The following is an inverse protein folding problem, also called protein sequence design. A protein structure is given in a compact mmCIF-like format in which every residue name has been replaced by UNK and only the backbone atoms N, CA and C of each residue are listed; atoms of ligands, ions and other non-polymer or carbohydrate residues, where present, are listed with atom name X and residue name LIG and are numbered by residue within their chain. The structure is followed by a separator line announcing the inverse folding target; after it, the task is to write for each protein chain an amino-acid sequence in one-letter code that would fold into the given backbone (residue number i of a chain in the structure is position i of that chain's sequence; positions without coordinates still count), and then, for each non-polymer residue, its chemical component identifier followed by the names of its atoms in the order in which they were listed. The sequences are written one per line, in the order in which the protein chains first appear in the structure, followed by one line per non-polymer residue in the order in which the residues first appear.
data_IF_665476761428
#
_entry.id   IF_665476761428
#
_cell.length_a   1.000
_cell.length_b   1.000
_cell.length_c   1.000
_cell.angle_alpha   90.00
_cell.angle_beta   90.00
_cell.angle_gamma   90.00
#
_symmetry.space_group_name_H-M   'P 1'
#
loop_
_entity.id
_entity.type
_entity.pdbx_description
1 polymer ?
#
# COMPACT_ATOMS: atom_id res chain seq x y z
N UNK A 1 20.05 4.78 4.39
CA UNK A 1 19.66 4.33 3.56
C UNK A 1 19.03 3.03 3.62
N UNK A 2 17.82 2.17 4.33
CA UNK A 2 17.62 0.90 3.72
C UNK A 2 16.55 0.42 2.75
N UNK A 3 16.52 -0.72 2.85
CA UNK A 3 15.56 -1.56 2.00
C UNK A 3 14.45 -1.76 2.84
N UNK A 4 13.27 -1.77 2.07
CA UNK A 4 11.75 -2.20 2.99
C UNK A 4 10.91 -3.06 1.99
N UNK A 5 11.08 -4.20 2.12
CA UNK A 5 9.75 -4.96 1.26
C UNK A 5 8.66 -5.03 2.02
N UNK A 6 7.70 -4.40 1.62
CA UNK A 6 5.94 -4.58 1.91
C UNK A 6 5.18 -5.29 1.45
N UNK A 7 4.71 -6.64 2.33
CA UNK A 7 4.31 -7.60 1.72
C UNK A 7 2.83 -7.72 2.56
N UNK A 8 1.90 -7.73 1.10
CA UNK A 8 0.30 -7.86 1.50
C UNK A 8 -0.79 -9.16 1.07
N UNK A 9 -0.96 -9.86 2.13
CA UNK A 9 -1.26 -11.41 2.04
C UNK A 9 -2.88 -11.22 1.60
N UNK A 10 -3.32 -9.99 2.36
CA UNK A 10 -4.82 -10.10 2.67
C UNK A 10 -5.66 -9.15 2.19
N UNK A 11 -7.15 -9.28 1.82
CA UNK A 11 -8.24 -8.87 1.46
C UNK A 11 -9.01 -7.73 2.52
N UNK A 12 -8.18 -7.36 3.04
CA UNK A 12 -8.73 -6.76 4.10
C UNK A 12 -8.23 -5.22 4.01
N UNK A 13 -9.40 -4.34 4.00
CA UNK A 13 -9.22 -2.96 4.04
C UNK A 13 -8.30 -2.35 5.26
N UNK A 14 -8.04 -2.78 6.65
CA UNK A 14 -7.12 -2.29 7.32
C UNK A 14 -5.84 -2.63 7.15
N UNK A 15 -5.36 -3.50 6.85
CA UNK A 15 -4.44 -4.19 6.44
C UNK A 15 -3.41 -3.26 4.94
N UNK A 16 -4.66 -3.65 4.16
CA UNK A 16 -4.23 -2.67 2.78
C UNK A 16 -3.74 -0.96 3.09
N UNK A 17 -4.50 -0.50 4.02
CA UNK A 17 -4.39 0.93 4.47
C UNK A 17 -3.34 0.95 5.08
N UNK A 18 -2.80 0.16 6.05
CA UNK A 18 -1.75 -0.10 6.89
C UNK A 18 -0.42 -0.15 5.94
N UNK A 19 -0.73 -1.15 5.05
CA UNK A 19 0.63 -1.23 4.13
C UNK A 19 1.01 -0.18 3.65
N UNK A 20 0.34 0.23 2.74
CA UNK A 20 -0.13 1.86 1.90
C UNK A 20 0.90 2.64 2.79
N UNK A 21 0.23 2.87 3.92
CA UNK A 21 0.81 4.53 5.04
C UNK A 21 2.33 3.70 5.44
N UNK A 22 2.94 2.90 5.52
CA UNK A 22 3.95 2.60 6.12
C UNK A 22 4.83 2.69 4.79
N UNK A 23 4.60 2.17 3.84
CA UNK A 23 5.49 2.34 2.69
C UNK A 23 5.55 3.35 2.11
N UNK A 24 4.46 4.84 2.07
CA UNK A 24 4.76 5.87 1.87
C UNK A 24 5.64 6.24 2.80
N UNK A 25 5.38 6.20 4.20
CA UNK A 25 6.04 6.70 5.03
C UNK A 25 7.78 6.42 4.81
N UNK A 26 7.94 5.47 4.63
CA UNK A 26 9.46 4.64 4.04
C UNK A 26 10.18 5.26 3.06
N UNK A 27 9.29 5.19 1.91
CA UNK A 27 9.84 6.26 0.79
C UNK A 27 9.69 7.43 0.94
N UNK A 28 9.31 8.54 1.61
CA UNK A 28 9.08 9.58 2.31
C UNK A 28 10.65 10.36 2.77
N UNK A 29 10.86 8.57 3.31
CA UNK A 29 11.77 9.34 4.12
C UNK A 29 13.49 8.99 3.48
N UNK A 30 13.36 8.85 2.14
CA UNK A 30 14.29 8.15 1.24
C UNK A 30 14.94 6.91 1.46
N UNK A 31 14.50 5.45 1.79
CA UNK A 31 14.14 4.75 2.04
C UNK A 31 14.00 3.99 1.03
N UNK A 32 14.56 3.10 0.20
CA UNK A 32 14.25 1.55 -1.01
C UNK A 32 12.89 0.98 -0.28
N UNK A 33 12.16 1.25 -1.19
CA UNK A 33 11.11 0.22 -0.61
C UNK A 33 10.03 0.17 -1.77
N UNK A 34 9.47 -1.32 -1.66
CA UNK A 34 8.96 -2.36 -2.28
C UNK A 34 7.87 -2.95 -1.86
N UNK A 35 6.53 -2.83 -2.61
CA UNK A 35 5.48 -3.69 -2.37
C UNK A 35 5.58 -4.86 -2.93
N UNK A 36 5.07 -5.79 -2.21
CA UNK A 36 4.66 -7.27 -2.67
C UNK A 36 3.40 -8.02 -2.13
N UNK A 37 2.00 -7.99 -3.28
CA UNK A 37 1.11 -8.35 -3.01
C UNK A 37 1.29 -10.10 -3.24
N UNK A 38 0.56 -10.98 -2.42
CA UNK A 38 0.30 -12.22 -2.49
C UNK A 38 -1.00 -12.37 -2.13
N UNK A 39 -1.13 -14.07 -2.13
CA UNK A 39 -2.15 -14.72 -1.78
C UNK A 39 -3.74 -13.85 -2.08
N UNK A 40 -4.85 -13.44 -1.16
CA UNK A 40 -5.55 -12.28 -1.61
C UNK A 40 -5.45 -11.40 -1.58
N UNK A 41 -4.13 -10.65 -1.30
CA UNK A 41 -3.52 -9.33 -1.25
C UNK A 41 -3.44 -9.13 -2.67
N UNK A 42 -3.40 -10.24 -3.77
CA UNK A 42 -3.45 -9.32 -4.93
C UNK A 42 -4.42 -8.63 -5.55
N UNK A 43 -6.34 -9.16 -4.81
CA UNK A 43 -7.13 -8.41 -4.63
C UNK A 43 -7.23 -6.35 -5.17
N UNK A 44 -5.77 -6.31 -4.58
CA UNK A 44 -5.90 -4.94 -4.45
C UNK A 44 -5.17 -3.76 -5.66
N UNK A 45 -4.79 -5.10 -6.65
CA UNK A 45 -4.41 -4.90 -7.36
C UNK A 45 -5.57 -4.14 -8.67
N UNK A 46 -6.51 -4.19 -7.99
CA UNK A 46 -7.93 -4.24 -9.20
C UNK A 46 -8.01 -2.59 -8.98
N UNK A 47 -7.94 -2.18 -10.29
CA UNK A 47 -8.29 -0.70 -10.23
C UNK A 47 -9.60 -0.17 -10.63
N UNK A 48 -10.31 -0.91 -10.20
CA UNK A 48 -12.29 -0.62 -10.27
C UNK A 48 -12.80 -0.52 -8.50
N UNK A 49 -11.68 -1.19 -7.46
CA UNK A 49 -11.86 -1.32 -6.53
C UNK A 49 -11.97 0.01 -5.88
N UNK A 50 -13.06 -0.07 -4.69
CA UNK A 50 -13.48 1.47 -4.21
C UNK A 50 -12.20 1.14 -3.04
N UNK A 51 -11.31 2.70 -3.01
CA UNK A 51 -10.30 2.77 -2.11
C UNK A 51 -10.52 3.61 -0.63
N UNK A 52 -11.62 4.37 -1.20
CA UNK A 52 -12.44 5.49 -0.26
C UNK A 52 -12.67 4.88 1.31
N UNK A 53 -13.15 3.55 1.38
CA UNK A 53 -13.63 2.46 2.76
C UNK A 53 -12.86 3.39 3.82
N UNK A 54 -13.20 3.73 4.95
CA UNK A 54 -12.39 4.61 5.88
C UNK A 54 -12.22 3.47 7.34
N UNK A 55 -10.89 3.34 7.39
CA UNK A 55 -10.37 2.46 8.73
C UNK A 55 -11.18 3.09 9.52
N UNK A 56 -11.11 2.48 11.25
CA UNK A 56 -11.75 3.23 12.63
C UNK A 56 -10.69 4.31 12.86
N UNK A 57 -9.62 4.58 12.07
CA UNK A 57 -8.57 5.67 12.29
C UNK A 57 -8.56 6.81 11.25
N UNK A 58 -9.84 6.88 10.88
CA UNK A 58 -10.47 7.94 9.79
C UNK A 58 -9.37 7.81 8.77
N UNK A 59 -8.10 7.21 8.48
CA UNK A 59 -8.28 7.04 6.53
C UNK A 59 -8.41 5.72 5.79
N UNK A 60 -8.42 5.73 4.92
CA UNK A 60 -8.20 5.21 3.93
C UNK A 60 -7.33 4.72 2.90
N UNK A 61 -7.49 3.29 1.80
CA UNK A 61 -6.20 2.91 0.84
C UNK A 61 -6.20 4.67 -0.19
N UNK A 62 -7.06 4.85 -0.53
CA UNK A 62 -6.96 6.37 -1.44
C UNK A 62 -6.05 7.21 -0.62
N UNK A 63 -5.84 7.56 0.56
CA UNK A 63 -5.20 8.59 1.02
C UNK A 63 -3.36 7.78 1.35
N UNK A 64 -2.92 6.89 0.83
CA UNK A 64 -1.63 6.45 0.89
C UNK A 64 -1.33 6.07 -0.43
N UNK A 65 -2.11 5.22 -1.24
CA UNK A 65 -1.78 4.36 -2.51
C UNK A 65 -1.23 5.30 -3.58
N UNK A 66 -1.81 6.32 -3.96
CA UNK A 66 -2.01 7.40 -4.79
C UNK A 66 -0.39 7.83 -4.86
N UNK A 67 0.19 7.89 -3.83
CA UNK A 67 1.50 8.79 -3.36
C UNK A 67 2.64 7.18 -4.26
N UNK A 68 2.04 6.33 -3.38
CA UNK A 68 3.49 5.29 -4.41
C UNK A 68 3.14 5.10 -6.01
N UNK A 69 1.87 5.38 -6.48
CA UNK A 69 1.75 5.29 -7.84
C UNK A 69 2.28 6.25 -8.42
N UNK A 70 2.07 7.51 -8.16
CA UNK A 70 3.01 8.85 -8.03
C UNK A 70 4.28 8.68 -8.35
N UNK A 71 4.60 8.04 -7.57
CA UNK A 71 6.40 8.22 -7.53
C UNK A 71 6.70 6.96 -7.94
N UNK A 72 6.47 6.02 -8.27
CA UNK A 72 6.40 4.77 -9.39
C UNK A 72 7.16 3.61 -8.48
N UNK A 73 7.16 3.68 -7.02
CA UNK A 73 6.91 2.60 -5.94
C UNK A 73 6.96 1.61 -6.94
N UNK A 74 8.03 0.29 -6.71
CA UNK A 74 7.74 -0.88 -7.03
C UNK A 74 6.46 -1.57 -6.08
N UNK A 75 5.78 -2.16 -6.70
CA UNK A 75 4.59 -3.13 -6.89
C UNK A 75 4.44 -4.15 -7.34
N UNK A 76 4.65 -5.24 -6.53
CA UNK A 76 4.75 -6.82 -7.22
C UNK A 76 3.23 -7.15 -7.28
N UNK A 77 3.04 -8.65 -7.97
CA UNK A 77 1.61 -9.48 -8.06
C UNK A 77 2.20 -10.75 -7.94
#
# INVERSE_FOLDING_TARGET
MANFLFVLSRDDNEAATRCFQFAKIAHSKGHKTDLFFIDNGVNWANSERELNLKTPTGDCPNDYLPYLIENEVSIGV
#
